data_IF_930290344310
#
_entry.id   IF_930290344310
#
_cell.length_a   1.000
_cell.length_b   1.000
_cell.length_c   1.000
_cell.angle_alpha   90.00
_cell.angle_beta   90.00
_cell.angle_gamma   90.00
#
_symmetry.space_group_name_H-M   'P 1'
#
loop_
_entity.id
_entity.type
_entity.pdbx_description
1 polymer ?
#
# COMPACT_ATOMS: atom_id res chain seq x y z
N UNK A 1 -1.99 -2.32 16.86
CA UNK A 1 -1.89 -3.57 17.95
C UNK A 1 -2.47 -4.71 17.16
N UNK A 2 -3.80 -4.50 17.03
CA UNK A 2 -4.45 -6.32 16.69
C UNK A 2 -3.85 -6.42 15.09
N UNK A 3 -3.86 -5.83 14.22
CA UNK A 3 -3.11 -6.29 13.08
C UNK A 3 -2.07 -6.46 13.35
N UNK A 4 -1.04 -6.02 13.55
CA UNK A 4 0.68 -6.54 13.99
C UNK A 4 0.68 -8.16 14.33
N UNK A 5 0.05 -8.14 15.85
CA UNK A 5 -0.25 -9.62 16.51
C UNK A 5 -0.51 -10.61 15.26
N UNK A 6 -2.04 -10.19 14.04
CA UNK A 6 -2.63 -11.05 13.57
C UNK A 6 -1.01 -11.31 12.37
N UNK A 7 -0.35 -10.17 12.20
CA UNK A 7 0.54 -10.64 11.02
C UNK A 7 1.65 -11.69 11.48
N UNK A 8 1.64 -11.55 12.69
CA UNK A 8 3.03 -12.49 13.33
C UNK A 8 2.52 -14.08 13.06
N UNK A 9 1.15 -13.98 14.18
CA UNK A 9 0.86 -15.33 14.20
C UNK A 9 0.56 -15.84 13.04
N UNK A 10 -0.42 -15.50 11.99
CA UNK A 10 -0.30 -15.87 10.50
C UNK A 10 1.04 -16.39 9.70
N UNK A 11 2.28 -15.22 9.78
CA UNK A 11 3.16 -16.03 9.31
C UNK A 11 3.91 -16.99 9.69
N UNK A 12 3.88 -17.06 11.54
CA UNK A 12 4.16 -17.94 11.95
C UNK A 12 3.55 -19.44 11.66
N UNK A 13 2.59 -19.95 11.46
CA UNK A 13 1.51 -20.25 11.12
C UNK A 13 2.00 -21.55 9.59
N UNK A 14 1.92 -19.98 8.34
CA UNK A 14 2.14 -20.30 7.21
C UNK A 14 3.21 -20.73 7.17
N UNK A 15 4.53 -20.19 8.15
CA UNK A 15 5.82 -20.32 7.69
C UNK A 15 6.13 -22.51 8.17
N UNK A 16 5.37 -22.81 9.18
CA UNK A 16 5.94 -23.82 10.06
C UNK A 16 4.50 -24.61 10.40
N UNK A 17 3.27 -24.12 9.62
CA UNK A 17 2.21 -25.05 10.31
C UNK A 17 1.39 -26.71 8.97
N UNK A 18 1.40 -27.26 8.91
CA UNK A 18 0.73 -28.70 8.38
C UNK A 18 -1.12 -28.30 8.42
N UNK A 19 -1.63 -28.21 7.38
CA UNK A 19 -3.21 -28.12 7.40
C UNK A 19 -3.77 -29.41 7.44
N UNK A 20 -3.41 -29.98 7.12
CA UNK A 20 -3.92 -31.59 7.82
C UNK A 20 -3.29 -31.80 9.35
N UNK A 21 -2.49 -31.16 9.77
CA UNK A 21 -2.62 -31.66 11.16
C UNK A 21 -3.95 -30.40 11.92
N UNK A 22 -4.85 -31.41 12.82
CA UNK A 22 -5.78 -31.03 13.13
C UNK A 22 -5.87 -29.36 14.20
N UNK A 23 -4.67 -29.58 14.85
CA UNK A 23 -4.71 -28.13 15.63
C UNK A 23 -4.23 -26.89 14.73
N UNK A 24 -3.19 -27.19 13.66
CA UNK A 24 -2.76 -26.20 12.72
C UNK A 24 -4.09 -25.86 12.21
N UNK A 25 -4.58 -26.35 11.63
CA UNK A 25 -6.14 -26.55 10.89
C UNK A 25 -6.78 -25.38 11.74
N UNK A 26 -7.28 -26.23 13.08
CA UNK A 26 -7.95 -24.89 13.93
C UNK A 26 -7.50 -23.38 13.93
N UNK A 27 -6.12 -23.18 14.30
CA UNK A 27 -5.49 -22.25 14.72
C UNK A 27 -5.81 -21.40 13.54
N UNK A 28 -5.26 -21.98 12.06
CA UNK A 28 -5.72 -21.37 10.93
C UNK A 28 -7.03 -21.15 10.76
N UNK A 29 -8.22 -21.18 11.34
CA UNK A 29 -9.48 -21.06 11.18
C UNK A 29 -9.71 -19.88 12.46
N UNK A 30 -9.00 -20.27 13.31
CA UNK A 30 -9.12 -18.82 14.36
C UNK A 30 -8.92 -17.42 14.01
N UNK A 31 -7.74 -17.98 13.21
CA UNK A 31 -6.68 -16.76 12.82
C UNK A 31 -7.47 -15.88 11.70
N UNK A 32 -8.38 -16.79 10.86
CA UNK A 32 -8.64 -16.29 9.67
C UNK A 32 -9.98 -15.65 10.12
N UNK A 33 -10.97 -16.16 11.00
CA UNK A 33 -12.17 -15.26 11.66
C UNK A 33 -11.44 -14.41 12.52
N UNK A 34 -10.44 -14.38 13.45
CA UNK A 34 -9.68 -13.08 13.63
C UNK A 34 -9.59 -11.66 12.98
N UNK A 35 -9.38 -12.13 11.73
CA UNK A 35 -8.80 -11.28 10.39
C UNK A 35 -10.31 -10.61 9.59
N UNK A 36 -10.85 -11.81 9.59
CA UNK A 36 -12.47 -10.92 8.89
C UNK A 36 -12.79 -10.23 9.96
N UNK A 37 -12.96 -10.47 11.30
CA UNK A 37 -13.68 -9.80 12.17
C UNK A 37 -12.92 -8.49 12.79
N UNK A 38 -11.72 -8.50 12.24
CA UNK A 38 -11.06 -6.99 11.83
C UNK A 38 -11.34 -6.39 10.90
N UNK A 39 -11.28 -7.02 10.11
CA UNK A 39 -12.32 -6.29 8.64
C UNK A 39 -13.10 -5.57 8.44
N UNK A 40 -14.37 -6.12 9.15
CA UNK A 40 -15.15 -5.83 9.22
C UNK A 40 -15.19 -4.44 9.84
N UNK A 41 -14.86 -4.81 11.14
CA UNK A 41 -15.10 -3.40 12.29
C UNK A 41 -14.10 -2.54 11.46
N UNK A 42 -12.98 -2.53 11.00
CA UNK A 42 -12.16 -2.00 10.00
C UNK A 42 -13.23 -0.62 8.69
N UNK A 43 -13.74 -1.58 8.02
CA UNK A 43 -14.44 -1.05 7.08
C UNK A 43 -15.87 -0.50 7.61
N UNK A 44 -15.98 -1.00 8.81
CA UNK A 44 -17.18 0.47 9.64
C UNK A 44 -16.80 1.61 10.20
N UNK A 45 -15.86 1.79 10.65
CA UNK A 45 -14.90 2.82 11.29
C UNK A 45 -14.50 3.49 9.99
N UNK A 46 -13.64 3.02 8.57
CA UNK A 46 -13.56 3.69 7.53
C UNK A 46 -14.50 4.61 7.11
N UNK A 47 -15.87 3.88 6.57
CA UNK A 47 -17.21 4.55 7.22
C UNK A 47 -17.16 5.82 7.41
N UNK A 48 -16.99 5.63 8.89
CA UNK A 48 -17.64 6.29 9.96
C UNK A 48 -16.81 7.62 9.84
N UNK A 49 -15.37 7.54 9.79
CA UNK A 49 -13.94 8.37 9.02
C UNK A 49 -14.74 9.13 8.56
N UNK A 50 -14.56 9.02 6.79
CA UNK A 50 -15.19 9.22 5.78
C UNK A 50 -16.58 9.94 5.79
N UNK A 51 -17.00 10.30 6.90
CA UNK A 51 -18.40 10.67 6.75
C UNK A 51 -18.10 11.88 7.73
N UNK A 52 -16.80 12.12 8.58
CA UNK A 52 -16.46 13.09 9.66
C UNK A 52 -15.46 14.06 8.71
N UNK A 53 -14.29 13.17 8.05
CA UNK A 53 -12.89 14.00 8.03
C UNK A 53 -12.79 15.21 6.44
N UNK A 54 -14.31 14.64 5.28
CA UNK A 54 -14.76 15.10 4.46
C UNK A 54 -14.35 14.11 3.42
N UNK A 55 -14.60 14.28 1.84
CA UNK A 55 -14.51 13.47 0.72
C UNK A 55 -13.36 13.81 0.02
N UNK A 56 -12.53 12.76 -0.04
CA UNK A 56 -11.02 12.51 -1.10
C UNK A 56 -11.54 13.41 -2.39
N UNK A 57 -11.01 14.12 -3.16
CA UNK A 57 -10.55 14.14 -4.28
C UNK A 57 -9.78 13.73 -5.53
N UNK A 58 -9.92 13.02 -6.07
CA UNK A 58 -9.11 13.02 -7.10
C UNK A 58 -8.81 14.48 -8.69
N UNK A 59 -7.14 14.60 -8.88
CA UNK A 59 -7.19 15.38 -9.61
C UNK A 59 -6.20 15.63 -10.95
N UNK A 60 -6.46 15.09 -12.15
CA UNK A 60 -5.19 15.40 -13.22
C UNK A 60 -4.49 16.28 -13.20
N UNK A 61 -3.30 15.86 -12.49
CA UNK A 61 -2.43 17.16 -12.67
C UNK A 61 -1.50 17.60 -13.54
N UNK A 62 -1.59 19.15 -13.23
CA UNK A 62 -0.98 20.14 -14.62
C UNK A 62 0.47 20.76 -14.68
N UNK A 63 0.98 19.87 -13.17
CA UNK A 63 2.47 20.77 -13.21
C UNK A 63 3.06 19.17 -12.70
N UNK A 64 4.67 19.04 -13.48
CA UNK A 64 5.27 18.06 -12.74
C UNK A 64 6.50 18.46 -12.05
N UNK A 65 5.80 17.90 -10.55
CA UNK A 65 6.70 18.14 -9.62
C UNK A 65 8.16 17.31 -9.41
N UNK A 66 7.53 16.14 -10.25
CA UNK A 66 8.85 15.08 -10.79
C UNK A 66 9.55 15.30 -12.22
N UNK A 67 9.61 16.63 -12.26
CA UNK A 67 10.47 16.89 -13.48
C UNK A 67 11.75 16.25 -13.50
N UNK A 68 12.20 15.74 -12.09
CA UNK A 68 13.40 15.76 -11.89
C UNK A 68 13.85 14.13 -11.55
N UNK A 69 12.59 13.20 -11.51
CA UNK A 69 12.87 12.11 -12.13
C UNK A 69 13.03 11.19 -13.05
N UNK A 70 14.23 10.29 -13.28
CA UNK A 70 14.62 9.75 -13.89
C UNK A 70 13.39 9.24 -15.28
N UNK A 71 13.82 9.68 -16.82
CA UNK A 71 12.91 9.24 -17.98
C UNK A 71 12.81 8.13 -17.86
N UNK A 72 13.43 7.85 -17.13
CA UNK A 72 13.47 5.45 -16.95
C UNK A 72 12.14 5.11 -16.42
N UNK A 73 11.31 5.85 -15.79
CA UNK A 73 10.26 5.57 -14.82
C UNK A 73 9.09 6.13 -15.54
N UNK A 74 8.11 5.24 -15.68
CA UNK A 74 7.41 5.37 -16.15
C UNK A 74 5.99 6.41 -15.53
N UNK A 75 5.95 7.81 -16.10
CA UNK A 75 5.38 9.00 -15.30
C UNK A 75 4.02 8.85 -15.10
N UNK A 76 3.52 7.74 -15.49
CA UNK A 76 1.76 7.91 -15.87
C UNK A 76 1.91 6.57 -15.31
N UNK A 77 2.06 5.23 -14.32
CA UNK A 77 1.96 4.20 -13.44
C UNK A 77 0.49 4.54 -12.68
N UNK A 78 1.10 5.30 -11.83
CA UNK A 78 0.16 6.42 -10.52
C UNK A 78 -0.35 7.46 -10.97
N UNK A 79 -0.90 7.78 -11.88
CA UNK A 79 -1.86 9.06 -12.02
C UNK A 79 -2.59 9.16 -10.97
N UNK A 80 -3.28 10.76 -11.04
CA UNK A 80 -3.53 11.55 -10.09
C UNK A 80 -3.35 11.61 -8.94
N UNK A 81 -2.85 12.57 -8.26
CA UNK A 81 -2.82 12.89 -7.21
C UNK A 81 -4.29 13.02 -6.00
N UNK A 82 -3.81 12.82 -4.90
CA UNK A 82 -5.31 12.97 -4.15
C UNK A 82 -5.07 13.79 -3.39
N UNK A 83 -6.05 15.12 -3.08
CA UNK A 83 -6.18 16.47 -2.93
C UNK A 83 -6.52 15.82 -1.02
N UNK A 84 -6.62 15.86 -0.17
CA UNK A 84 -6.62 16.19 0.78
C UNK A 84 -7.30 17.45 1.62
N UNK A 85 -8.64 17.68 2.42
CA UNK A 85 -8.92 19.12 2.86
C UNK A 85 -7.97 19.28 3.85
N UNK A 86 -7.53 18.36 4.85
CA UNK A 86 -6.37 18.62 5.91
C UNK A 86 -5.49 17.53 6.03
N UNK A 87 -4.49 17.43 6.84
CA UNK A 87 -3.59 17.10 7.25
C UNK A 87 -3.71 15.42 7.95
N UNK A 88 -4.91 15.88 8.86
CA UNK A 88 -5.12 14.58 9.52
C UNK A 88 -6.34 13.77 9.21
N UNK A 89 -6.92 14.63 7.69
CA UNK A 89 -7.51 13.82 6.59
C UNK A 89 -6.47 12.62 6.19
N UNK A 90 -5.26 12.90 5.68
CA UNK A 90 -4.83 12.29 4.88
C UNK A 90 -3.90 11.20 6.21
N UNK A 91 -3.32 11.95 6.99
CA UNK A 91 -2.86 10.36 7.92
C UNK A 91 -3.96 9.82 8.49
N UNK A 92 -5.26 9.47 8.80
CA UNK A 92 -6.29 8.98 8.84
C UNK A 92 -6.37 7.76 7.85
N UNK A 93 -6.67 8.32 6.40
CA UNK A 93 -7.26 7.74 5.29
C UNK A 93 -5.52 6.46 5.20
N UNK A 94 -4.62 7.12 5.29
CA UNK A 94 -3.15 6.50 5.16
C UNK A 94 -2.78 5.08 5.61
N UNK A 95 -3.55 5.28 7.45
CA UNK A 95 -3.58 4.12 8.53
C UNK A 95 -4.41 3.49 8.33
N UNK A 96 -5.37 3.79 7.47
CA UNK A 96 -6.28 2.46 7.44
C UNK A 96 -6.25 2.14 6.19
N UNK A 97 -5.27 2.45 4.97
CA UNK A 97 -5.29 2.06 3.97
C UNK A 97 -4.03 0.96 3.48
N UNK A 98 -3.07 1.48 4.92
CA UNK A 98 -1.63 1.09 5.14
C UNK A 98 -2.22 -1.11 6.14
N UNK A 99 -3.32 -0.26 6.75
CA UNK A 99 -3.96 -1.49 7.45
C UNK A 99 -4.66 -2.90 6.62
N UNK A 100 -5.16 -2.25 5.59
CA UNK A 100 -5.88 -2.95 4.56
C UNK A 100 -4.66 -3.92 3.51
N UNK A 101 -3.30 -3.10 3.25
CA UNK A 101 -2.60 -4.12 2.24
C UNK A 101 -1.75 -5.05 3.18
N UNK A 102 -2.40 -4.61 4.47
CA UNK A 102 -1.20 -5.46 5.35
C UNK A 102 -2.54 -6.71 5.52
N UNK A 103 -3.48 -6.35 5.88
CA UNK A 103 -4.67 -7.71 6.18
C UNK A 103 -5.35 -8.58 5.07
N UNK A 104 -5.74 -7.89 3.85
CA UNK A 104 -5.97 -8.95 2.72
C UNK A 104 -4.97 -9.49 2.18
N UNK A 105 -3.98 -9.57 2.46
CA UNK A 105 -2.74 -10.46 2.30
C UNK A 105 -2.74 -12.21 2.97
N UNK A 106 -3.18 -11.50 4.60
CA UNK A 106 -3.19 -12.43 5.71
C UNK A 106 -4.41 -13.31 5.57
N UNK A 107 -5.63 -12.81 5.06
CA UNK A 107 -7.09 -13.47 4.72
C UNK A 107 -6.93 -14.20 3.11
N UNK A 108 -5.77 -13.70 2.34
CA UNK A 108 -5.25 -14.70 1.37
C UNK A 108 -4.84 -15.74 1.69
N UNK A 109 -3.72 -15.45 2.50
CA UNK A 109 -2.93 -16.64 2.87
C UNK A 109 -3.65 -18.04 3.82
N UNK A 110 -4.24 -17.41 4.37
CA UNK A 110 -5.22 -18.21 5.56
C UNK A 110 -6.04 -19.17 4.80
N UNK A 111 -6.85 -18.65 3.53
CA UNK A 111 -7.52 -18.99 2.70
C UNK A 111 -6.72 -20.33 2.23
N UNK A 112 -6.41 -19.92 1.47
CA UNK A 112 -4.65 -20.84 0.52
C UNK A 112 -4.83 -21.80 1.74
N UNK A 113 -3.69 -21.49 2.59
CA UNK A 113 -3.37 -22.78 4.04
C UNK A 113 -4.31 -23.77 4.36
N UNK A 114 -5.53 -23.21 4.29
CA UNK A 114 -7.03 -24.09 4.72
C UNK A 114 -7.53 -24.59 3.82
N UNK A 115 -7.07 -24.16 2.14
CA UNK A 115 -7.70 -25.21 1.09
C UNK A 115 -9.03 -24.16 0.80
N UNK A 116 -9.64 -23.22 1.41
CA UNK A 116 -11.12 -22.53 1.17
C UNK A 116 -11.04 -21.74 -0.14
N UNK A 117 -12.04 -21.31 -0.97
CA UNK A 117 -12.39 -20.70 -2.18
C UNK A 117 -12.43 -19.02 -1.56
N UNK A 118 -12.30 -17.91 -2.40
CA UNK A 118 -12.38 -16.95 -1.48
C UNK A 118 -13.74 -16.28 -2.32
N UNK A 119 -14.40 -17.21 -3.24
CA UNK A 119 -15.99 -16.54 -3.51
C UNK A 119 -16.99 -16.51 -2.43
N UNK A 120 -16.56 -16.99 -1.10
CA UNK A 120 -17.95 -16.10 0.01
C UNK A 120 -17.56 -15.55 0.71
N UNK A 121 -16.07 -14.32 0.42
CA UNK A 121 -15.88 -13.36 1.07
C UNK A 121 -16.88 -12.27 0.22
N UNK A 122 -17.84 -11.37 0.94
CA UNK A 122 -17.69 -9.79 0.85
C UNK A 122 -16.54 -8.89 1.48
N UNK A 123 -16.00 -7.84 0.07
CA UNK A 123 -14.96 -6.92 0.58
C UNK A 123 -15.57 -5.58 0.14
N UNK A 124 -15.16 -4.09 0.52
CA UNK A 124 -16.16 -3.06 0.11
C UNK A 124 -14.37 -2.82 -0.63
N UNK A 125 -14.68 -2.82 -1.59
CA UNK A 125 -13.49 -1.80 -2.15
C UNK A 125 -14.14 0.05 -2.15
N UNK A 126 -13.19 0.53 -1.40
CA UNK A 126 -13.37 2.28 -1.25
C UNK A 126 -12.29 3.07 -2.57
N UNK A 127 -13.14 3.85 -3.33
CA UNK A 127 -12.88 4.47 -4.49
C UNK A 127 -12.65 6.06 -4.08
N UNK A 128 -12.11 7.07 -5.19
CA UNK A 128 -11.79 8.05 -4.80
C UNK A 128 -12.96 8.77 -5.89
N UNK A 129 -13.45 9.76 -6.23
CA UNK A 129 -14.41 10.23 -6.74
C UNK A 129 -13.31 11.10 -7.49
N UNK A 130 -13.73 10.68 -9.01
CA UNK A 130 -12.71 11.92 -9.98
C UNK A 130 -12.65 13.68 -10.50
N UNK A 131 -13.69 14.07 -9.72
CA UNK A 131 -14.42 15.41 -9.51
C UNK A 131 -15.41 15.71 -8.54
N UNK A 132 -15.26 16.70 -8.39
CA UNK A 132 -16.21 17.24 -6.71
C UNK A 132 -17.36 17.69 -7.73
N UNK A 133 -18.06 16.97 -8.26
CA UNK A 133 -19.24 17.72 -8.90
C UNK A 133 -19.63 16.36 -8.98
N UNK A 134 -19.03 15.10 -9.00
CA UNK A 134 -19.74 13.90 -8.83
C UNK A 134 -20.42 13.77 -7.19
N UNK A 135 -21.47 12.66 -7.21
CA UNK A 135 -21.84 12.64 -5.96
C UNK A 135 -20.67 11.43 -5.35
N UNK A 136 -20.01 11.83 -4.11
CA UNK A 136 -19.07 10.71 -3.38
C UNK A 136 -19.65 9.34 -3.27
N UNK A 137 -19.17 8.89 -4.07
CA UNK A 137 -19.26 7.14 -4.26
C UNK A 137 -18.93 6.38 -2.93
N UNK A 138 -19.75 6.23 -2.40
CA UNK A 138 -20.02 5.73 -0.71
C UNK A 138 -19.43 3.95 -1.51
N UNK A 139 -18.90 3.99 -1.50
CA UNK A 139 -18.08 2.38 -1.77
C UNK A 139 -18.43 1.85 -2.73
N UNK A 140 -17.85 1.87 -4.25
CA UNK A 140 -18.14 1.66 -5.66
C UNK A 140 -17.97 -0.20 -4.83
N UNK A 141 -19.08 -0.47 -5.03
CA UNK A 141 -19.65 -2.11 -4.95
C UNK A 141 -19.29 -1.89 -6.50
N UNK A 142 -17.64 -2.05 -7.25
CA UNK A 142 -17.40 -1.92 -8.16
C UNK A 142 -18.30 -2.95 -9.18
N UNK A 143 -18.70 -2.59 -9.86
CA UNK A 143 -19.82 -3.46 -10.69
C UNK A 143 -18.84 -4.73 -11.34
N UNK A 144 -17.06 -4.69 -11.17
CA UNK A 144 -16.68 -5.34 -10.89
C UNK A 144 -15.68 -5.73 -10.18
N UNK A 145 -16.12 -5.78 -8.66
CA UNK A 145 -15.05 -6.76 -7.68
C UNK A 145 -13.85 -7.27 -8.30
N UNK A 146 -12.26 -6.96 -8.01
CA UNK A 146 -11.66 -7.61 -7.96
C UNK A 146 -11.81 -8.85 -7.20
N UNK A 147 -11.80 -10.38 -8.16
CA UNK A 147 -11.89 -11.50 -7.78
C UNK A 147 -10.59 -12.11 -6.42
N UNK A 148 -9.53 -11.35 -6.88
CA UNK A 148 -8.50 -11.23 -6.22
C UNK A 148 -8.42 -10.65 -4.31
N UNK A 149 -7.96 -10.94 -3.85
CA UNK A 149 -7.53 -10.06 -2.59
C UNK A 149 -6.78 -9.10 -2.39
N UNK A 150 -5.67 -9.39 -3.48
CA UNK A 150 -4.76 -9.11 -3.55
C UNK A 150 -4.53 -8.03 -4.51
N UNK A 151 -5.62 -7.68 -5.51
CA UNK A 151 -6.08 -7.12 -6.73
C UNK A 151 -6.86 -5.70 -5.57
N UNK A 152 -7.55 -6.08 -4.35
CA UNK A 152 -7.81 -4.74 -3.17
C UNK A 152 -6.70 -4.55 -2.55
N UNK A 153 -5.89 -5.38 -2.09
CA UNK A 153 -4.55 -4.71 -1.11
C UNK A 153 -3.75 -3.54 -2.24
N UNK A 154 -3.91 -4.10 -3.80
CA UNK A 154 -2.71 -3.39 -4.37
C UNK A 154 -3.34 -1.56 -4.92
N UNK A 155 -4.66 -1.82 -5.03
CA UNK A 155 -5.88 -0.51 -5.28
C UNK A 155 -5.42 0.21 -4.26
N UNK A 156 -5.53 -0.18 -2.72
CA UNK A 156 -5.27 0.41 -1.46
C UNK A 156 -3.37 0.84 -1.28
N UNK A 157 -2.68 0.38 -2.01
CA UNK A 157 -0.77 0.35 -2.66
C UNK A 157 -0.72 1.58 -3.48
N UNK A 158 -1.96 1.82 -4.29
CA UNK A 158 -1.49 2.19 -5.43
C UNK A 158 -2.58 3.96 -4.36
N UNK A 159 -3.54 4.08 -3.87
CA UNK A 159 -4.11 5.14 -3.14
C UNK A 159 -3.08 5.48 -2.37
N UNK A 160 -2.54 5.23 -1.51
CA UNK A 160 -1.08 5.72 -0.72
C UNK A 160 -0.13 6.25 -1.33
N UNK A 161 0.55 5.53 -2.85
CA UNK A 161 1.24 6.30 -3.58
C UNK A 161 0.63 7.72 -4.16
N UNK A 162 -0.34 7.70 -4.90
CA UNK A 162 -1.34 8.60 -5.34
C UNK A 162 -1.14 10.46 -4.31
N UNK A 163 -1.10 9.30 -2.78
CA UNK A 163 -1.27 10.36 -1.28
C UNK A 163 0.49 11.12 -1.72
N UNK A 164 1.51 10.89 -2.42
CA UNK A 164 2.34 11.06 -2.61
C UNK A 164 2.85 12.57 -2.48
N UNK A 165 2.26 12.88 -3.71
CA UNK A 165 2.36 14.15 -4.42
C UNK A 165 1.73 15.55 -3.39
N UNK A 166 0.83 15.16 -2.89
CA UNK A 166 0.43 15.66 -2.01
C UNK A 166 0.80 16.23 -0.41
N UNK A 167 1.85 15.56 -0.17
CA UNK A 167 2.35 15.44 1.28
C UNK A 167 3.26 15.57 0.89
N UNK A 168 4.03 15.66 -0.19
CA UNK A 168 5.56 16.49 -0.17
C UNK A 168 5.48 17.56 -0.48
N UNK A 169 4.43 18.69 -0.79
CA UNK A 169 4.28 19.66 -1.22
C UNK A 169 4.92 20.34 0.01
N UNK A 170 5.34 21.92 -0.37
CA UNK A 170 6.11 22.79 0.49
C UNK A 170 5.32 23.10 1.39
N UNK A 171 4.10 23.19 0.96
CA UNK A 171 2.53 23.43 2.09
C UNK A 171 1.92 22.63 3.31
N UNK A 172 2.78 21.41 2.60
CA UNK A 172 2.87 20.50 3.81
C UNK A 172 3.66 20.25 4.57
N UNK A 173 4.72 20.70 4.02
CA UNK A 173 5.97 20.45 5.04
C UNK A 173 6.31 20.06 5.50
N UNK A 174 7.22 19.48 6.92
CA UNK A 174 7.82 18.15 7.24
C UNK A 174 6.63 17.61 7.64
N UNK A 175 6.00 17.65 7.93
CA UNK A 175 4.82 17.05 8.68
C UNK A 175 4.04 15.97 7.71
N UNK A 176 3.68 16.20 6.53
CA UNK A 176 3.46 15.57 5.59
C UNK A 176 4.24 14.44 4.84
N UNK A 177 5.60 14.63 4.99
CA UNK A 177 6.42 13.64 4.66
C UNK A 177 6.70 12.20 6.20
N UNK A 178 6.52 12.90 6.99
CA UNK A 178 6.59 12.11 8.18
C UNK A 178 5.32 10.94 8.66
N UNK A 179 3.90 11.75 7.67
CA UNK A 179 2.87 11.03 7.95
C UNK A 179 2.93 9.79 6.80
N UNK A 180 3.64 10.04 5.27
CA UNK A 180 3.79 9.64 4.21
C UNK A 180 4.71 7.94 4.21
N UNK A 181 5.66 8.34 5.42
CA UNK A 181 7.04 7.08 5.24
C UNK A 181 6.69 6.02 5.52
N UNK A 182 5.75 6.15 6.81
CA UNK A 182 5.79 4.43 7.10
C UNK A 182 4.60 3.69 6.12
N UNK A 183 3.49 4.28 5.87
CA UNK A 183 2.10 3.61 4.50
C UNK A 183 3.32 3.62 3.76
N UNK A 184 4.06 4.75 3.11
CA UNK A 184 4.52 4.53 1.84
C UNK A 184 5.30 3.24 1.71
N UNK A 185 6.23 3.25 2.88
CA UNK A 185 7.25 1.48 3.01
C UNK A 185 6.30 0.73 3.09
N UNK A 186 5.13 0.61 3.55
CA UNK A 186 4.45 -1.15 3.36
C UNK A 186 3.84 -0.63 2.10
N UNK A 187 3.20 0.21 0.85
CA UNK A 187 2.72 -0.01 -0.23
C UNK A 187 4.35 -0.37 -1.23
N UNK A 188 5.55 0.01 -0.46
CA UNK A 188 6.32 -0.45 -1.33
C UNK A 188 7.16 -1.98 -1.36
N UNK A 189 7.03 -2.53 0.26
CA UNK A 189 7.53 -3.48 0.38
C UNK A 189 6.03 -4.69 -0.32
N UNK A 190 4.76 -4.50 -0.13
CA UNK A 190 3.70 -5.05 -0.82
C UNK A 190 4.12 -4.83 -2.41
N UNK A 191 4.32 -4.43 -2.94
CA UNK A 191 4.72 -4.13 -5.10
C UNK A 191 5.92 -5.24 -4.98
N UNK A 192 7.14 -5.24 -3.97
CA UNK A 192 8.06 -5.94 -3.76
C UNK A 192 7.82 -7.60 -3.74
N UNK A 193 6.88 -7.80 -2.53
CA UNK A 193 6.32 -9.24 -2.42
C UNK A 193 5.51 -9.87 -3.91
N UNK A 194 4.93 -8.75 -4.08
CA UNK A 194 4.18 -9.00 -5.28
C UNK A 194 4.68 -9.38 -6.81
N UNK A 195 5.68 -8.66 -6.61
CA UNK A 195 7.03 -8.69 -7.63
C UNK A 195 6.54 -7.89 -9.23
N UNK A 196 5.86 -6.88 -8.56
CA UNK A 196 5.36 -5.77 -9.15
C UNK A 196 6.25 -4.47 -9.32
N UNK A 197 7.37 -5.02 -10.40
CA UNK A 197 9.11 -4.81 -10.63
C UNK A 197 8.56 -3.23 -11.06
N UNK A 198 7.45 -2.19 -11.87
CA UNK A 198 7.41 -1.13 -12.26
C UNK A 198 6.93 -0.11 -11.06
N UNK A 199 6.05 -0.83 -10.41
CA UNK A 199 5.52 0.13 -9.31
C UNK A 199 6.34 -0.06 -8.10
N UNK A 200 7.32 -0.69 -8.02
CA UNK A 200 8.53 -0.66 -6.40
C UNK A 200 9.93 -0.10 -7.58
N UNK A 201 10.07 -0.03 -8.63
CA UNK A 201 11.31 0.91 -8.88
C UNK A 201 10.63 2.56 -9.00
N UNK A 202 9.14 2.55 -9.15
CA UNK A 202 8.22 3.81 -9.03
C UNK A 202 8.75 4.42 -7.35
N UNK A 203 8.19 3.50 -6.58
CA UNK A 203 8.19 3.69 -5.13
C UNK A 203 9.83 3.71 -4.75
N UNK A 204 10.86 3.27 -5.23
CA UNK A 204 12.31 3.65 -5.23
C UNK A 204 12.53 4.83 -5.12
N UNK A 205 12.35 5.49 -6.62
CA UNK A 205 12.68 6.83 -7.02
C UNK A 205 11.71 7.81 -6.32
N UNK A 206 10.36 7.78 -6.02
CA UNK A 206 10.29 8.44 -5.35
C UNK A 206 10.72 8.89 -3.59
N UNK A 207 10.90 7.69 -2.95
CA UNK A 207 11.50 7.82 -2.24
C UNK A 207 13.03 8.41 -2.27
N UNK A 208 13.66 8.44 -3.39
CA UNK A 208 14.80 8.86 -3.42
C UNK A 208 14.80 10.72 -3.82
N UNK A 209 13.85 11.59 -3.86
CA UNK A 209 13.49 12.55 -4.33
C UNK A 209 13.12 13.12 -2.63
N UNK A 210 12.53 12.37 -1.52
CA UNK A 210 12.26 12.92 -0.53
C UNK A 210 13.27 13.66 0.10
N UNK A 211 14.21 12.97 0.12
CA UNK A 211 15.39 14.05 0.54
C UNK A 211 15.43 15.33 0.42
N UNK A 212 15.73 15.68 -0.83
CA UNK A 212 15.91 16.54 -1.65
C UNK A 212 15.09 17.86 -1.02
N UNK A 213 13.71 17.30 -0.90
CA UNK A 213 12.66 18.65 -0.39
C UNK A 213 13.23 19.09 0.84
N UNK A 214 14.99 19.12 1.17
CA UNK A 214 14.50 19.71 2.48
C UNK A 214 13.83 19.42 3.73
N UNK A 215 13.72 18.39 3.98
CA UNK A 215 13.14 17.59 4.88
C UNK A 215 14.09 16.96 5.86
N UNK A 216 13.91 17.58 7.35
CA UNK A 216 15.05 16.56 8.23
C UNK A 216 14.67 15.03 8.26
N UNK A 217 13.75 14.31 7.73
CA UNK A 217 14.09 13.15 7.35
C UNK A 217 15.04 12.54 6.66
N UNK A 218 15.75 13.20 6.15
CA UNK A 218 16.81 12.74 4.74
C UNK A 218 18.06 11.62 5.49
N UNK A 219 18.30 12.62 7.10
CA UNK A 219 18.86 11.50 7.59
C UNK A 219 18.56 9.95 7.94
N UNK A 220 17.07 9.97 8.67
CA UNK A 220 16.48 8.81 8.90
C UNK A 220 16.24 8.20 7.90
N UNK A 221 15.76 8.36 6.44
CA UNK A 221 15.58 7.35 5.24
C UNK A 221 17.42 6.67 5.34
N UNK A 222 18.04 7.59 5.00
CA UNK A 222 19.80 7.45 4.54
C UNK A 222 19.82 6.09 5.18
N UNK A 223 19.46 6.17 6.86
CA UNK A 223 20.07 5.38 7.80
C UNK A 223 19.37 3.95 7.70
N UNK A 224 17.82 4.08 7.79
CA UNK A 224 17.05 2.86 8.07
C UNK A 224 16.07 2.14 6.67
N UNK A 225 16.29 2.92 5.50
CA UNK A 225 15.44 2.54 4.38
C UNK A 225 16.58 2.31 3.41
N UNK A 226 17.67 3.29 3.30
CA UNK A 226 18.62 3.69 1.72
C UNK A 226 19.57 2.26 1.93
N UNK A 227 19.94 1.07 2.49
CA UNK A 227 20.91 1.10 2.46
C UNK A 227 20.12 -0.76 1.91
N UNK A 228 18.83 -0.85 2.67
CA UNK A 228 18.42 -2.11 1.80
C UNK A 228 18.51 -1.53 0.11
N UNK A 229 17.62 -0.97 -0.33
CA UNK A 229 17.39 -0.36 -1.68
C UNK A 229 19.17 -0.44 -2.51
N UNK A 230 19.97 0.31 -1.76
CA UNK A 230 21.26 -0.34 -2.81
C UNK A 230 21.58 -1.23 -3.14
N UNK A 231 21.51 -1.88 -2.08
CA UNK A 231 22.35 -3.30 -1.93
C UNK A 231 20.88 -3.81 -2.97
N UNK A 232 19.96 -3.91 -3.41
CA UNK A 232 19.29 -4.33 -4.30
C UNK A 232 19.29 -3.82 -5.68
N UNK A 233 19.65 -2.49 -6.03
CA UNK A 233 19.78 -1.93 -7.15
C UNK A 233 20.90 -2.29 -7.54
N UNK A 234 22.47 -2.52 -6.69
CA UNK A 234 23.92 -3.09 -7.07
C UNK A 234 23.89 -4.53 -7.56
N UNK A 235 22.75 -5.00 -6.96
CA UNK A 235 22.89 -6.79 -7.42
C UNK A 235 22.39 -7.00 -8.72
N UNK A 236 21.08 -5.69 -9.17
CA UNK A 236 20.62 -5.93 -10.33
C UNK A 236 21.64 -5.20 -11.70
N UNK A 237 22.66 -4.10 -11.18
CA UNK A 237 23.65 -3.55 -12.40
C UNK A 237 24.39 -5.11 -12.12
N UNK A 238 24.97 -5.43 -11.20
CA UNK A 238 25.73 -6.63 -11.75
C UNK A 238 25.51 -8.00 -12.31
N UNK A 239 24.26 -8.08 -12.39
CA UNK A 239 23.42 -9.22 -13.30
C UNK A 239 23.15 -8.96 -14.67
N UNK A 240 23.16 -7.22 -14.92
CA UNK A 240 23.00 -7.07 -16.58
C UNK A 240 24.26 -6.76 -17.03
N UNK A 241 25.45 -6.88 -16.12
CA UNK A 241 26.42 -6.38 -16.72
C UNK A 241 27.56 -7.53 -16.54
N UNK A 242 27.06 -8.73 -16.49
CA UNK A 242 27.55 -10.02 -16.93
C UNK A 242 26.81 -10.62 -17.71
N UNK A 243 26.19 -10.34 -18.80
CA UNK A 243 25.40 -11.45 -20.33
C UNK A 243 25.69 -10.57 -21.43
N UNK A 244 26.38 -9.37 -21.40
CA UNK A 244 27.30 -8.67 -22.45
C UNK A 244 28.83 -9.09 -23.33
N UNK A 245 29.26 -9.72 -21.98
CA UNK A 245 30.80 -10.59 -22.72
C UNK A 245 30.82 -12.06 -23.13
N UNK A 246 29.64 -12.35 -24.09
CA UNK A 246 29.59 -13.77 -24.24
C UNK A 246 28.78 -13.65 -25.76
N UNK A 247 29.20 -13.09 -27.02
CA UNK A 247 29.21 -13.61 -28.25
C UNK A 247 29.70 -12.52 -29.17
#
# INVERSE_FOLDING_TARGET
MECSTLVELVDSLIQSGDPSVRGDYQKGEQLLSSCLSLKDRLDLGFREMQTRLGVLWSFPQQKPFWSELDDSIPRDLLMDAIDYPFLTCSESHLLWWTTFILLYPLIDDLLIFLGRSRNNLSFTLWDIPPSHNEPCSCATLADELPEDLLAVAEHYANLICRSVKFLVQPQAKGMGAQILLAPFSQATQFYHSRGSTEKHQWCQAAFMCLPKLGIGIAAFLKCMVWPKYEAATSKTVQASSSESDAD
#
